data_IF_792450536764
#
_entry.id   IF_792450536764
#
_cell.length_a   1.000
_cell.length_b   1.000
_cell.length_c   1.000
_cell.angle_alpha   90.00
_cell.angle_beta   90.00
_cell.angle_gamma   90.00
#
_symmetry.space_group_name_H-M   'P 1'
#
loop_
_entity.id
_entity.type
_entity.pdbx_description
1 polymer ?
#
# COMPACT_ATOMS: atom_id res chain seq x y z
N UNK A 1 -9.53 -15.92 2.69
CA UNK A 1 -8.30 -15.52 2.04
C UNK A 1 -7.80 -14.13 1.10
N UNK A 2 -7.28 -13.17 2.02
CA UNK A 2 -6.64 -11.90 1.46
C UNK A 2 -6.03 -12.32 0.10
N UNK A 3 -6.59 -11.67 -0.37
CA UNK A 3 -6.02 -11.57 -2.31
C UNK A 3 -5.48 -10.36 -3.00
N UNK A 4 -4.41 -10.10 -2.71
CA UNK A 4 -3.75 -9.03 -3.66
C UNK A 4 -3.74 -8.69 -5.07
N UNK A 5 -3.81 -7.59 -5.70
CA UNK A 5 -3.79 -6.99 -6.78
C UNK A 5 -2.46 -6.82 -7.26
N UNK A 6 -2.35 -6.98 -8.48
CA UNK A 6 -0.60 -6.54 -9.22
C UNK A 6 -1.86 -5.57 -10.34
N UNK A 7 -3.08 -5.56 -10.49
CA UNK A 7 -3.94 -3.88 -10.59
C UNK A 7 -4.10 -2.86 -9.19
N UNK A 8 -2.58 -1.93 -9.96
CA UNK A 8 -1.81 -1.36 -8.96
C UNK A 8 -3.52 -0.07 -8.29
N UNK A 9 -3.63 -0.48 -7.17
CA UNK A 9 -4.16 0.63 -5.72
C UNK A 9 -5.16 1.01 -6.67
N UNK A 10 -6.21 0.12 -7.25
CA UNK A 10 -7.85 1.03 -7.21
C UNK A 10 -7.94 1.71 -5.80
N UNK A 11 -8.15 2.67 -5.66
CA UNK A 11 -8.82 3.31 -4.26
C UNK A 11 -10.08 2.71 -4.47
N UNK A 12 -10.54 1.42 -4.84
CA UNK A 12 -11.66 0.22 -4.63
C UNK A 12 -11.18 -0.91 -4.77
N UNK A 13 -10.70 -1.47 -3.51
CA UNK A 13 -10.79 -3.06 -3.54
C UNK A 13 -11.96 -3.31 -3.81
N UNK A 14 -13.18 -2.82 -4.85
CA UNK A 14 -14.35 -2.99 -5.30
C UNK A 14 -14.95 -2.92 -6.95
N UNK A 15 -15.41 -3.91 -7.29
CA UNK A 15 -16.18 -3.88 -8.66
C UNK A 15 -14.85 -4.09 -9.35
N UNK A 16 -14.58 -5.14 -9.94
CA UNK A 16 -15.04 -5.86 -11.68
C UNK A 16 -15.71 -5.16 -12.04
N UNK A 17 -15.75 -4.14 -12.96
CA UNK A 17 -16.10 -3.37 -13.79
C UNK A 17 -16.41 -4.80 -14.86
N UNK A 18 -16.28 -5.72 -15.69
CA UNK A 18 -16.91 -6.77 -16.64
C UNK A 18 -17.97 -7.36 -15.82
N UNK A 19 -18.96 -6.54 -16.13
CA UNK A 19 -20.28 -7.58 -15.88
C UNK A 19 -20.38 -9.24 -17.14
N UNK A 20 -19.20 -9.36 -17.51
CA UNK A 20 -18.85 -10.84 -18.52
C UNK A 20 -17.74 -11.51 -17.95
N UNK A 21 -17.13 -10.93 -17.10
CA UNK A 21 -16.04 -11.66 -16.16
C UNK A 21 -16.57 -12.73 -15.77
N UNK A 22 -15.63 -14.36 -16.40
CA UNK A 22 -16.29 -15.77 -15.68
C UNK A 22 -15.93 -16.03 -14.55
N UNK A 23 -15.24 -14.94 -13.97
CA UNK A 23 -14.68 -15.34 -12.50
C UNK A 23 -15.28 -14.11 -11.12
N UNK A 24 -16.50 -13.83 -11.34
CA UNK A 24 -16.70 -12.52 -10.74
C UNK A 24 -17.53 -13.41 -9.19
N UNK A 25 -17.25 -13.12 -8.20
CA UNK A 25 -17.62 -13.38 -6.90
C UNK A 25 -19.01 -13.41 -6.66
N UNK A 26 -19.62 -14.14 -6.47
CA UNK A 26 -20.73 -14.50 -6.69
C UNK A 26 -21.05 -13.05 -5.32
N UNK A 27 -22.73 -13.20 -4.94
CA UNK A 27 -23.29 -12.75 -3.49
C UNK A 27 -23.04 -13.47 -2.28
N UNK A 28 -23.22 -14.83 -2.51
CA UNK A 28 -22.76 -15.45 -1.57
C UNK A 28 -21.22 -15.51 -1.15
N UNK A 29 -20.49 -15.34 -2.28
CA UNK A 29 -19.01 -15.21 -1.76
C UNK A 29 -18.54 -13.79 -1.04
N UNK A 30 -19.38 -12.97 -1.63
CA UNK A 30 -19.09 -10.79 -1.01
C UNK A 30 -20.10 -11.32 0.81
N UNK A 31 -20.84 -12.07 0.88
CA UNK A 31 -21.14 -12.02 2.09
C UNK A 31 -20.56 -12.47 2.88
N UNK A 32 -19.93 -14.18 2.47
CA UNK A 32 -19.36 -14.93 3.20
C UNK A 32 -17.68 -14.04 3.96
N UNK A 33 -17.31 -13.40 2.64
CA UNK A 33 -15.90 -12.65 3.04
C UNK A 33 -15.85 -11.21 3.93
N UNK A 34 -17.11 -10.47 4.20
CA UNK A 34 -17.80 -9.98 4.97
C UNK A 34 -17.75 -10.09 6.04
N UNK A 35 -17.18 -9.09 7.13
CA UNK A 35 -16.10 -8.40 7.28
C UNK A 35 -14.44 -8.36 7.10
N UNK A 36 -14.18 -7.72 6.07
CA UNK A 36 -12.52 -7.60 5.77
C UNK A 36 -11.95 -6.63 6.44
N UNK A 37 -10.63 -6.52 6.25
CA UNK A 37 -10.18 -5.38 6.31
C UNK A 37 -9.07 -4.80 5.61
N UNK A 38 -9.96 -3.94 5.27
CA UNK A 38 -9.29 -2.78 3.76
C UNK A 38 -8.36 -1.64 4.30
N UNK A 39 -8.03 -1.04 3.53
CA UNK A 39 -7.25 0.26 3.55
C UNK A 39 -7.76 1.35 4.63
N UNK A 40 -9.10 1.30 3.92
CA UNK A 40 -10.04 2.58 5.06
C UNK A 40 -10.56 1.94 5.86
N UNK A 41 -10.60 1.03 6.61
CA UNK A 41 -10.94 0.15 7.70
C UNK A 41 -11.81 -1.12 7.05
N UNK A 42 -12.55 -1.45 8.41
CA UNK A 42 -13.51 -2.92 7.73
C UNK A 42 -14.93 -2.19 7.47
N UNK A 43 -14.96 -3.37 6.38
CA UNK A 43 -16.21 -2.97 4.94
C UNK A 43 -16.61 -4.60 4.33
N UNK A 44 -17.92 -3.85 4.41
CA UNK A 44 -18.30 -5.57 3.01
C UNK A 44 -18.12 -5.17 1.39
N UNK A 45 -18.06 -6.01 0.63
CA UNK A 45 -17.73 -5.99 -0.83
C UNK A 45 -18.73 -5.13 -1.40
N UNK A 46 -19.68 -4.79 -0.73
CA UNK A 46 -21.03 -4.12 -1.58
C UNK A 46 -20.71 -2.70 -1.32
N UNK A 47 -19.78 -2.51 -0.48
CA UNK A 47 -19.70 -0.80 0.36
C UNK A 47 -20.60 -0.68 1.57
N UNK A 48 -21.84 -1.63 2.34
CA UNK A 48 -22.44 -1.46 3.27
C UNK A 48 -21.70 -1.11 4.24
N UNK A 49 -21.72 -0.74 5.20
CA UNK A 49 -21.69 -0.44 6.36
C UNK A 49 -21.58 -1.82 7.00
N UNK A 50 -20.41 -2.30 7.82
CA UNK A 50 -20.64 -3.55 8.62
C UNK A 50 -22.01 -3.32 9.53
N UNK A 51 -22.62 -4.36 9.18
CA UNK A 51 -24.39 -4.85 10.26
C UNK A 51 -23.26 -5.01 11.43
N UNK A 52 -23.12 -4.12 12.31
CA UNK A 52 -22.32 -3.86 13.81
C UNK A 52 -23.17 -4.99 14.72
N UNK A 53 -23.12 -6.15 15.00
CA UNK A 53 -23.88 -7.15 16.03
C UNK A 53 -22.71 -7.42 16.73
N UNK A 54 -22.41 -6.90 17.28
CA UNK A 54 -20.53 -7.08 18.29
C UNK A 54 -20.28 -5.76 19.00
N UNK A 55 -21.15 -5.69 20.17
CA UNK A 55 -20.81 -4.92 21.41
C UNK A 55 -19.03 -4.97 21.54
N UNK A 56 -18.19 -3.70 21.51
CA UNK A 56 -17.29 -3.37 22.22
C UNK A 56 -15.94 -4.54 22.25
N UNK A 57 -15.11 -3.95 21.24
CA UNK A 57 -13.56 -4.59 21.49
C UNK A 57 -12.99 -5.11 22.66
N UNK A 58 -13.55 -5.73 23.61
CA UNK A 58 -13.21 -6.46 24.51
C UNK A 58 -12.47 -7.67 24.26
N UNK A 59 -10.79 -7.32 24.35
CA UNK A 59 -10.29 -8.26 23.75
C UNK A 59 -9.82 -10.25 23.94
N UNK A 60 -11.46 -10.64 24.50
CA UNK A 60 -11.87 -11.66 24.57
C UNK A 60 -12.20 -12.40 23.20
N UNK A 61 -11.31 -13.05 23.02
CA UNK A 61 -11.89 -13.85 21.09
C UNK A 61 -12.27 -13.42 20.16
N UNK A 62 -11.27 -12.54 19.42
CA UNK A 62 -11.29 -12.39 17.76
C UNK A 62 -11.26 -13.76 17.60
N UNK A 63 -12.29 -14.46 17.05
CA UNK A 63 -12.25 -15.81 16.45
C UNK A 63 -11.63 -16.11 15.23
N UNK A 64 -10.04 -16.00 15.57
CA UNK A 64 -9.32 -16.48 14.02
C UNK A 64 -9.47 -17.56 12.91
N UNK A 65 -9.82 -17.46 12.01
CA UNK A 65 -9.57 -18.49 11.14
C UNK A 65 -8.93 -19.09 11.58
N UNK A 66 -9.18 -20.42 11.03
CA UNK A 66 -8.02 -21.67 11.34
C UNK A 66 -6.66 -21.56 10.37
N UNK A 67 -5.62 -21.63 10.90
CA UNK A 67 -4.96 -21.21 9.94
C UNK A 67 -3.93 -19.62 9.78
N UNK A 68 -4.79 -18.86 10.93
CA UNK A 68 -4.53 -17.33 11.08
C UNK A 68 -3.58 -17.08 12.55
N UNK A 69 -2.07 -16.53 12.39
CA UNK A 69 -1.85 -16.47 13.55
C UNK A 69 -1.81 -14.67 14.01
N UNK A 70 -2.06 -14.92 15.33
CA UNK A 70 -2.10 -13.21 15.49
C UNK A 70 -0.45 -12.38 16.34
N UNK A 71 0.00 -11.25 15.97
CA UNK A 71 1.10 -11.20 17.16
C UNK A 71 1.02 -9.60 17.06
N UNK A 72 1.23 -9.16 18.47
CA UNK A 72 1.15 -7.51 18.74
C UNK A 72 2.09 -6.79 17.80
N UNK A 73 1.93 -5.78 17.63
CA UNK A 73 2.46 -4.89 17.12
C UNK A 73 3.37 -3.94 17.66
N UNK A 74 3.69 -3.14 16.84
CA UNK A 74 4.76 -1.70 16.90
C UNK A 74 3.91 -0.02 16.70
N UNK A 75 4.57 0.88 17.30
CA UNK A 75 4.49 1.86 16.88
C UNK A 75 5.92 2.38 16.24
N UNK A 76 5.79 2.94 15.27
CA UNK A 76 6.90 3.61 14.51
C UNK A 76 6.49 4.71 13.30
N UNK A 77 7.35 5.66 13.94
CA UNK A 77 7.35 6.58 12.35
C UNK A 77 8.61 6.55 11.36
N UNK A 78 8.15 7.15 10.70
CA UNK A 78 9.38 7.04 9.00
C UNK A 78 8.84 8.31 8.46
N UNK A 79 10.56 8.62 8.32
CA UNK A 79 10.08 9.85 6.89
C UNK A 79 11.18 9.57 6.20
N UNK A 80 10.58 9.77 4.47
CA UNK A 80 11.22 9.66 3.59
C UNK A 80 11.32 10.86 2.42
N UNK A 81 12.15 11.15 1.86
CA UNK A 81 12.30 12.71 1.09
C UNK A 81 12.51 11.52 0.04
N UNK A 82 11.96 11.95 -1.41
CA UNK A 82 12.03 11.77 -2.41
C UNK A 82 11.95 13.07 -3.38
N UNK A 83 13.43 13.32 -4.24
CA UNK A 83 13.63 13.92 -4.86
C UNK A 83 13.27 14.53 -6.08
N UNK A 84 12.56 13.29 -6.63
CA UNK A 84 12.05 13.31 -7.80
C UNK A 84 11.29 12.09 -8.00
N UNK A 85 10.53 11.35 -9.52
CA UNK A 85 9.94 10.44 -9.77
C UNK A 85 10.22 8.76 -9.60
N UNK A 86 11.98 9.03 -9.99
CA UNK A 86 12.51 7.90 -9.88
C UNK A 86 13.29 7.30 -8.74
N UNK A 87 13.21 8.03 -7.65
CA UNK A 87 13.62 7.81 -6.58
C UNK A 87 12.59 7.08 -5.86
N UNK A 88 10.84 7.96 -5.95
CA UNK A 88 9.46 7.67 -5.01
C UNK A 88 9.66 5.97 -6.01
N UNK A 89 9.71 5.83 -7.02
CA UNK A 89 9.32 4.20 -8.32
C UNK A 89 10.56 3.40 -7.76
N UNK A 90 12.03 3.62 -7.25
CA UNK A 90 13.06 2.85 -6.65
C UNK A 90 12.17 2.41 -5.43
N UNK A 91 11.83 2.96 -4.64
CA UNK A 91 11.21 2.53 -3.32
C UNK A 91 9.74 1.72 -3.50
N UNK A 92 8.88 1.78 -4.57
CA UNK A 92 8.17 1.08 -4.55
C UNK A 92 8.69 -0.44 -5.04
N UNK A 93 9.66 -0.28 -6.02
CA UNK A 93 9.97 -1.71 -7.16
C UNK A 93 10.69 -2.27 -6.00
N UNK A 94 11.20 -1.88 -4.89
CA UNK A 94 12.25 -2.55 -3.93
C UNK A 94 11.48 -3.36 -2.91
N UNK A 95 10.45 -2.58 -2.78
CA UNK A 95 8.96 -3.19 -1.51
C UNK A 95 8.53 -4.30 -2.27
N UNK A 96 8.10 -4.13 -3.34
CA UNK A 96 7.65 -5.13 -4.11
C UNK A 96 8.18 -6.28 -4.33
N UNK A 97 9.60 -6.03 -4.65
CA UNK A 97 10.69 -7.38 -4.83
C UNK A 97 10.96 -7.99 -3.58
N UNK A 98 10.86 -7.59 -2.54
CA UNK A 98 10.89 -7.80 -1.16
C UNK A 98 10.04 -8.74 -0.75
N UNK A 99 8.63 -8.77 -1.50
CA UNK A 99 7.82 -9.43 -1.10
C UNK A 99 6.34 -8.14 0.13
N UNK A 100 7.13 -7.29 -0.01
CA UNK A 100 6.67 -6.05 0.83
C UNK A 100 5.64 -4.89 0.31
N UNK A 101 4.29 -5.05 0.53
CA UNK A 101 3.77 -3.65 0.15
C UNK A 101 3.39 -2.59 1.18
N UNK A 102 3.41 -1.21 0.97
CA UNK A 102 2.93 -0.53 2.01
C UNK A 102 2.02 -0.03 1.48
N UNK A 103 0.86 0.49 2.84
CA UNK A 103 -0.31 0.94 2.28
C UNK A 103 -0.06 2.83 2.51
N UNK A 104 -0.92 3.13 1.70
CA UNK A 104 -1.00 4.82 1.82
C UNK A 104 -0.23 5.15 0.55
N UNK A 105 0.73 6.09 0.29
CA UNK A 105 1.37 6.71 -0.59
C UNK A 105 2.73 5.75 -1.25
N UNK A 106 2.93 4.74 0.15
CA UNK A 106 3.55 3.58 -0.37
C UNK A 106 2.96 2.56 -1.29
N UNK A 107 1.88 2.84 -1.48
CA UNK A 107 1.08 1.77 -1.95
C UNK A 107 1.03 2.40 -3.63
N UNK A 108 1.85 1.76 -4.40
CA UNK A 108 1.97 1.54 -5.72
C UNK A 108 0.37 2.36 -6.39
N UNK A 109 0.18 3.65 -7.27
CA UNK A 109 -0.64 4.26 -7.62
C UNK A 109 -0.78 4.21 -9.30
N UNK A 110 -2.47 3.77 -9.35
CA UNK A 110 -3.31 3.21 -10.92
C UNK A 110 -2.19 4.09 -11.94
N UNK A 111 -2.35 5.76 -11.67
CA UNK A 111 -2.12 6.55 -12.14
C UNK A 111 -0.84 7.02 -11.91
N UNK A 112 0.20 6.43 -12.14
CA UNK A 112 1.44 6.87 -11.82
C UNK A 112 2.03 8.81 -12.44
N UNK A 113 1.30 8.92 -13.28
CA UNK A 113 1.86 10.12 -14.10
C UNK A 113 0.98 11.45 -13.43
N UNK A 114 -0.19 11.07 -13.71
CA UNK A 114 -1.24 12.34 -12.31
C UNK A 114 -0.73 12.19 -10.92
N UNK A 115 0.26 11.07 -10.00
CA UNK A 115 0.31 10.95 -8.97
C UNK A 115 1.52 11.47 -9.31
N UNK A 116 2.56 11.74 -9.75
CA UNK A 116 3.92 11.65 -9.74
C UNK A 116 4.02 13.53 -10.22
N UNK A 117 2.70 13.87 -10.78
CA UNK A 117 2.88 15.43 -11.59
C UNK A 117 2.40 16.53 -10.33
N UNK A 118 1.50 15.35 -9.83
CA UNK A 118 1.12 16.47 -8.64
C UNK A 118 1.81 16.62 -7.45
N UNK A 119 3.02 15.75 -7.53
CA UNK A 119 4.17 16.44 -6.37
C UNK A 119 5.79 16.52 -6.92
N UNK A 120 5.89 16.16 -7.99
CA UNK A 120 7.38 16.28 -9.07
C UNK A 120 7.50 17.51 -9.85
N UNK A 121 7.06 18.66 -9.31
CA UNK A 121 6.89 19.95 -10.34
C UNK A 121 8.37 20.46 -10.56
N UNK A 122 8.93 21.38 -11.43
CA UNK A 122 9.83 22.13 -11.46
C UNK A 122 11.13 22.29 -10.68
N UNK A 123 10.43 22.40 -9.67
CA UNK A 123 11.61 22.92 -7.79
C UNK A 123 10.77 22.16 -6.79
N UNK A 124 9.97 21.21 -7.19
CA UNK A 124 9.26 20.57 -6.06
C UNK A 124 9.98 18.87 -5.69
N UNK A 125 10.33 18.91 -4.47
CA UNK A 125 10.25 17.58 -3.96
C UNK A 125 9.58 16.81 -3.27
N UNK A 126 9.38 15.61 -2.84
CA UNK A 126 8.19 14.82 -2.00
C UNK A 126 8.72 14.54 -0.46
N UNK A 127 8.53 14.98 0.49
CA UNK A 127 8.43 14.04 1.60
C UNK A 127 7.07 13.59 2.43
N UNK A 128 7.54 12.18 2.66
CA UNK A 128 6.49 11.34 3.65
C UNK A 128 6.36 10.56 4.49
N UNK A 129 5.50 11.70 5.85
CA UNK A 129 5.84 10.65 6.94
C UNK A 129 4.61 9.58 7.02
N UNK A 130 4.86 8.63 7.20
CA UNK A 130 3.63 7.37 8.25
C UNK A 130 4.37 6.97 9.42
N UNK A 131 3.72 7.43 10.24
CA UNK A 131 3.31 6.99 11.41
C UNK A 131 2.47 5.84 11.78
N UNK A 132 2.95 5.01 12.11
CA UNK A 132 2.32 3.38 11.83
C UNK A 132 2.18 2.97 13.57
N UNK A 133 0.62 2.89 14.12
CA UNK A 133 0.43 1.81 14.83
C UNK A 133 -0.56 0.88 14.75
N UNK A 134 0.43 -0.23 14.89
CA UNK A 134 0.76 -1.69 14.48
C UNK A 134 -0.35 -1.96 15.62
N UNK A 135 -1.76 -2.56 15.19
CA UNK A 135 -2.08 -3.77 16.52
C UNK A 135 -2.23 -4.81 16.29
N UNK A 136 -1.90 -5.38 15.32
CA UNK A 136 -1.13 -6.99 15.33
C UNK A 136 -1.03 -7.44 13.67
N UNK A 137 -0.22 -8.18 13.81
CA UNK A 137 0.12 -8.94 12.48
C UNK A 137 -0.61 -10.54 11.88
N UNK A 138 -1.31 -10.63 10.69
CA UNK A 138 -2.23 -11.43 10.43
C UNK A 138 -1.24 -12.18 9.40
N UNK A 139 -0.95 -13.39 10.25
CA UNK A 139 0.03 -14.76 9.38
C UNK A 139 -1.19 -16.13 8.93
N UNK A 140 -0.64 -16.37 7.44
CA UNK A 140 -1.11 -17.32 6.75
C UNK A 140 -0.80 -18.35 6.69
N UNK A 141 -0.60 -19.46 7.19
CA UNK A 141 0.36 -20.58 7.36
C UNK A 141 0.00 -21.75 5.63
N UNK A 142 0.77 -21.48 4.89
CA UNK A 142 0.62 -21.62 3.41
C UNK A 142 0.95 -23.01 3.62
N UNK A 143 1.24 -23.65 4.09
CA UNK A 143 1.67 -25.47 3.90
C UNK A 143 -0.17 -25.81 4.62
N UNK A 144 -0.28 -25.35 5.43
CA UNK A 144 -1.84 -25.98 5.69
C UNK A 144 -3.11 -25.72 5.75
N UNK A 145 -3.18 -24.60 4.55
CA UNK A 145 -4.25 -23.05 4.28
C UNK A 145 -4.59 -23.98 3.00
N UNK A 146 -6.11 -24.23 3.22
CA UNK A 146 -6.79 -24.80 1.75
C UNK A 146 -7.37 -23.42 1.16
N UNK A 147 -7.34 -23.82 -0.30
CA UNK A 147 -8.66 -22.57 -1.27
C UNK A 147 -9.65 -23.18 -0.59
N UNK A 148 -10.29 -21.59 -0.10
CA UNK A 148 -11.91 -22.06 -0.31
C UNK A 148 -12.21 -22.20 -1.15
N UNK A 149 -13.76 -22.71 -1.06
CA UNK A 149 -15.05 -23.49 -2.73
C UNK A 149 -14.59 -22.58 -3.61
N UNK A 150 -14.82 -21.05 -3.50
CA UNK A 150 -14.79 -20.08 -4.54
C UNK A 150 -13.18 -20.15 -5.16
N UNK A 151 -12.02 -20.13 -4.76
CA UNK A 151 -11.01 -19.69 -4.93
C UNK A 151 -10.57 -21.32 -5.70
N UNK A 152 -11.10 -22.55 -5.44
CA UNK A 152 -11.00 -23.79 -6.21
C UNK A 152 -11.79 -23.69 -6.73
N UNK A 153 -12.82 -22.99 -7.29
CA UNK A 153 -13.92 -23.08 -8.39
C UNK A 153 -13.59 -22.58 -9.45
N UNK A 154 -13.00 -21.18 -8.98
CA UNK A 154 -11.87 -20.21 -10.48
C UNK A 154 -10.56 -20.94 -10.84
N UNK A 155 -9.57 -21.72 -9.85
CA UNK A 155 -8.67 -22.20 -10.70
C UNK A 155 -9.14 -23.16 -11.28
N UNK A 156 -10.23 -24.38 -10.62
CA UNK A 156 -10.76 -25.25 -11.57
C UNK A 156 -11.09 -25.04 -13.17
N UNK A 157 -11.45 -23.66 -13.26
CA UNK A 157 -12.20 -22.97 -14.97
C UNK A 157 -11.08 -23.05 -15.70
N UNK A 158 -9.38 -22.67 -14.67
CA UNK A 158 -7.94 -22.72 -15.63
C UNK A 158 -8.03 -23.91 -16.67
N UNK A 159 -7.67 -23.48 -17.86
CA UNK A 159 -7.11 -24.87 -18.59
C UNK A 159 -5.56 -24.96 -18.99
N UNK A 160 -5.30 -26.03 -18.94
CA UNK A 160 -4.00 -26.30 -19.09
C UNK A 160 -3.00 -26.10 -20.50
N UNK A 161 -4.39 -25.81 -21.56
CA UNK A 161 -4.49 -25.02 -22.62
C UNK A 161 -4.05 -23.63 -22.85
N UNK A 162 -2.66 -22.67 -22.83
CA UNK A 162 -2.91 -21.61 -22.89
C UNK A 162 -3.83 -20.18 -23.66
N UNK A 163 -4.80 -19.83 -23.00
CA UNK A 163 -5.59 -19.13 -23.71
C UNK A 163 -5.37 -17.48 -23.13
N UNK A 164 -5.16 -16.60 -23.35
CA UNK A 164 -4.23 -15.14 -22.72
C UNK A 164 -5.68 -14.71 -22.19
N UNK A 165 -7.05 -14.62 -22.79
CA UNK A 165 -7.90 -13.82 -22.16
C UNK A 165 -8.29 -14.44 -20.97
N UNK A 166 -8.51 -15.73 -20.93
CA UNK A 166 -8.76 -16.36 -19.57
C UNK A 166 -8.22 -15.78 -18.69
N UNK A 167 -6.65 -16.24 -19.02
CA UNK A 167 -5.90 -16.33 -17.53
C UNK A 167 -6.04 -14.40 -17.30
N UNK A 168 -5.89 -13.67 -17.70
CA UNK A 168 -5.75 -12.16 -17.63
C UNK A 168 -7.67 -11.75 -17.20
N UNK A 169 -8.83 -12.62 -17.59
CA UNK A 169 -9.95 -12.86 -16.64
C UNK A 169 -9.88 -13.28 -15.45
N UNK A 170 -8.97 -14.26 -14.92
CA UNK A 170 -8.51 -14.56 -13.76
C UNK A 170 -8.14 -13.52 -12.89
N UNK A 171 -6.69 -12.97 -13.56
CA UNK A 171 -5.76 -12.16 -12.82
C UNK A 171 -6.67 -10.96 -12.62
N UNK A 172 -7.59 -10.71 -13.65
CA UNK A 172 -8.54 -9.38 -13.23
C UNK A 172 -9.31 -9.22 -12.03
N UNK A 173 -9.91 -10.99 -11.85
CA UNK A 173 -10.90 -11.14 -10.59
C UNK A 173 -10.07 -11.05 -9.31
N UNK A 174 -9.21 -11.90 -9.28
CA UNK A 174 -8.46 -12.83 -8.30
C UNK A 174 -6.85 -12.02 -8.01
N UNK A 175 -6.32 -11.09 -8.58
CA UNK A 175 -5.24 -10.59 -8.95
C UNK A 175 -3.98 -11.38 -9.46
N UNK A 176 -2.76 -11.30 -8.78
CA UNK A 176 -1.38 -11.89 -9.27
C UNK A 176 -0.61 -12.68 -7.91
N UNK A 177 -1.62 -11.98 -6.67
CA UNK A 177 -0.62 -12.35 -5.63
C UNK A 177 -1.55 -12.86 -4.54
N UNK A 178 -1.20 -13.50 -3.38
CA UNK A 178 -2.46 -13.55 -2.42
C UNK A 178 -1.37 -13.20 -1.53
N UNK A 179 -2.16 -12.63 -0.03
CA UNK A 179 -0.89 -11.98 0.83
C UNK A 179 -1.14 -13.14 2.09
N UNK A 180 0.04 -13.12 2.65
CA UNK A 180 0.14 -14.62 3.73
C UNK A 180 0.64 -13.75 4.70
N UNK A 181 1.26 -12.85 5.11
CA UNK A 181 1.33 -11.79 6.33
C UNK A 181 0.88 -10.80 5.80
N UNK A 182 0.12 -9.83 6.56
CA UNK A 182 0.05 -8.21 6.83
C UNK A 182 -0.36 -7.82 8.22
N UNK A 183 0.26 -6.24 8.04
CA UNK A 183 0.21 -5.28 9.40
C UNK A 183 -1.17 -4.86 9.73
N UNK A 184 -1.90 -4.78 10.55
CA UNK A 184 -2.92 -4.18 10.57
C UNK A 184 -3.43 -3.27 12.05
N UNK A 185 -3.80 -2.06 12.13
CA UNK A 185 -3.93 -1.21 12.50
C UNK A 185 -4.54 0.33 12.45
N UNK A 186 -3.78 1.16 12.31
CA UNK A 186 -3.96 2.73 12.03
C UNK A 186 -2.34 3.36 11.52
N UNK A 187 -2.69 4.18 10.59
CA UNK A 187 -1.61 5.20 10.14
C UNK A 187 -1.82 6.74 10.30
N UNK A 188 -1.38 7.12 10.74
CA UNK A 188 -1.12 9.20 10.05
C UNK A 188 -0.26 9.17 8.78
N UNK A 189 -0.80 9.78 8.16
CA UNK A 189 0.49 9.75 6.45
C UNK A 189 0.22 11.28 6.66
N UNK A 190 1.40 11.96 6.42
CA UNK A 190 1.48 13.30 6.30
C UNK A 190 2.22 13.38 5.15
N UNK A 191 2.26 14.61 4.17
CA UNK A 191 3.12 14.86 3.27
C UNK A 191 3.36 15.97 2.77
N UNK A 192 4.47 16.67 2.35
CA UNK A 192 5.23 17.72 2.00
C UNK A 192 5.59 18.08 0.67
N UNK A 193 5.55 19.06 0.53
CA UNK A 193 6.76 19.44 -0.57
C UNK A 193 7.84 20.39 -0.27
N UNK A 194 9.02 20.01 -0.66
CA UNK A 194 10.29 20.24 -0.03
C UNK A 194 10.87 21.01 -1.26
N UNK A 195 11.67 22.17 -1.39
CA UNK A 195 12.58 22.53 -2.46
C UNK A 195 13.28 21.52 -2.82
N UNK A 196 13.17 21.09 -4.12
CA UNK A 196 14.32 20.02 -4.88
C UNK A 196 15.66 20.18 -4.96
N UNK A 197 15.91 21.01 -5.08
CA UNK A 197 17.21 21.67 -4.84
C UNK A 197 17.75 22.13 -3.70
N UNK A 198 17.63 22.13 -2.77
CA UNK A 198 17.74 21.74 -1.05
C UNK A 198 18.79 21.35 -0.99
N UNK A 199 19.87 21.04 -0.78
CA UNK A 199 20.68 20.07 0.20
C UNK A 199 20.78 20.32 1.20
N UNK A 200 20.34 19.16 2.56
CA UNK A 200 20.67 19.42 3.83
C UNK A 200 22.20 18.29 3.59
N UNK A 201 22.84 18.86 4.83
CA UNK A 201 23.98 18.16 5.31
C UNK A 201 23.93 16.16 5.44
N UNK A 202 22.25 16.92 5.57
CA UNK A 202 21.91 15.28 6.36
C UNK A 202 20.76 14.85 6.10
N UNK A 203 19.98 13.94 4.92
CA UNK A 203 18.85 14.42 4.27
C UNK A 203 17.76 13.58 5.68
N UNK A 204 18.64 13.06 7.03
CA UNK A 204 17.74 12.33 8.28
C UNK A 204 17.66 13.52 9.00
N UNK A 205 18.50 14.14 8.87
CA UNK A 205 17.94 15.40 9.95
C UNK A 205 17.14 16.60 9.38
N UNK A 206 17.64 16.72 8.30
CA UNK A 206 16.15 17.09 7.52
C UNK A 206 14.74 17.11 7.63
N UNK A 207 15.07 15.09 7.25
CA UNK A 207 13.51 14.54 7.54
C UNK A 207 13.04 15.02 8.75
N UNK A 208 13.84 14.89 9.89
CA UNK A 208 13.09 15.15 11.26
C UNK A 208 12.56 16.64 11.44
N UNK A 209 13.44 17.51 10.67
CA UNK A 209 13.16 18.66 11.60
C UNK A 209 12.00 19.28 10.23
N UNK A 210 10.92 18.77 9.09
CA UNK A 210 9.92 18.97 8.47
C UNK A 210 8.65 18.98 9.46
N UNK A 211 8.03 19.80 9.35
CA UNK A 211 7.36 20.42 10.41
C UNK A 211 5.89 18.79 10.68
N UNK A 212 6.30 17.96 10.74
CA UNK A 212 4.86 16.64 10.38
C UNK A 212 4.08 16.77 12.41
N UNK A 213 2.93 17.01 11.94
CA UNK A 213 2.48 17.04 13.38
C UNK A 213 2.33 15.80 14.67
N UNK A 214 3.38 14.80 14.40
CA UNK A 214 4.09 13.92 15.12
C UNK A 214 5.28 14.06 15.67
N UNK A 215 5.84 15.45 15.06
CA UNK A 215 7.13 16.11 16.00
C UNK A 215 7.18 17.14 16.48
N UNK A 216 7.75 17.16 17.47
CA UNK A 216 8.53 18.44 18.08
C UNK A 216 10.14 18.77 16.81
N UNK A 217 9.72 20.29 16.70
CA UNK A 217 11.19 20.64 16.10
C UNK A 217 12.03 20.84 17.15
N UNK A 218 12.66 20.05 17.14
CA UNK A 218 13.86 20.06 18.93
C UNK A 218 14.86 21.26 18.24
N UNK A 219 15.05 22.10 17.54
CA UNK A 219 16.04 22.67 17.69
C UNK A 219 16.18 23.80 16.91
N UNK A 220 16.51 24.89 17.26
CA UNK A 220 17.04 26.31 16.11
C UNK A 220 17.10 26.37 14.63
N UNK A 221 17.81 24.99 14.32
CA UNK A 221 18.27 24.78 13.25
C UNK A 221 17.01 23.78 12.25
N UNK A 222 16.30 23.70 12.89
CA UNK A 222 15.00 23.00 12.61
C UNK A 222 14.56 24.15 11.76
N UNK A 223 14.13 25.36 12.10
CA UNK A 223 13.45 26.56 11.55
C UNK A 223 13.67 26.91 10.12
N UNK A 224 14.92 26.86 10.14
CA UNK A 224 15.47 26.69 9.04
C UNK A 224 14.93 25.78 7.73
N UNK A 225 15.49 24.78 7.97
CA UNK A 225 14.54 23.37 7.21
C UNK A 225 12.85 23.22 7.22
N UNK A 226 12.15 23.56 7.86
CA UNK A 226 11.14 23.99 7.62
C UNK A 226 10.78 24.65 6.76
N UNK A 227 11.35 25.94 6.77
CA UNK A 227 10.60 27.06 6.01
C UNK A 227 11.28 26.89 3.98
N UNK A 228 12.12 25.05 4.01
CA UNK A 228 11.87 24.93 2.95
C UNK A 228 10.95 23.81 2.79
N UNK A 229 10.07 23.50 3.39
CA UNK A 229 9.20 22.71 3.32
C UNK A 229 7.67 22.93 3.57
N UNK A 230 6.43 22.66 2.88
CA UNK A 230 5.39 23.32 3.21
C UNK A 230 4.34 21.73 3.01
N UNK A 231 3.80 21.68 4.30
CA UNK A 231 2.85 19.97 4.41
C UNK A 231 1.26 20.88 3.07
N UNK A 232 1.53 19.21 2.75
CA UNK A 232 0.03 19.59 2.04
C UNK A 232 -1.11 18.47 2.23
N UNK A 233 -0.78 17.74 3.04
CA UNK A 233 -1.77 16.74 3.64
C UNK A 233 -1.80 15.96 4.36
N UNK A 234 -2.50 15.65 5.35
CA UNK A 234 -2.67 14.68 6.86
C UNK A 234 -3.55 13.97 6.25
N UNK A 235 -3.55 12.71 6.00
CA UNK A 235 -4.75 11.38 6.07
C UNK A 235 -4.64 10.53 7.22
N UNK A 236 -5.54 9.72 7.57
CA UNK A 236 -5.68 8.66 8.42
C UNK A 236 -6.41 7.28 7.35
N UNK A 237 -5.35 6.54 7.93
CA UNK A 237 -6.07 4.53 7.76
C UNK A 237 -6.38 4.21 8.94
N UNK A 238 -7.44 3.41 8.75
CA UNK A 238 -8.47 2.91 10.00
C UNK A 238 -8.55 3.79 11.20
N UNK A 239 -9.55 3.28 12.04
CA UNK A 239 -10.05 4.05 12.64
C UNK A 239 -11.07 4.91 12.39
N UNK A 240 -11.55 5.62 13.09
CA UNK A 240 -12.68 6.98 13.10
C UNK A 240 -11.71 8.42 11.94
N UNK A 241 -11.75 7.86 11.11
CA UNK A 241 -10.82 8.85 10.29
C UNK A 241 -11.09 10.53 10.32
N UNK A 242 -12.51 10.60 10.83
CA UNK A 242 -13.24 11.91 10.69
C UNK A 242 -12.89 12.85 12.35
N UNK A 243 -12.18 11.76 13.06
CA UNK A 243 -11.85 12.36 14.21
C UNK A 243 -10.41 13.19 14.37
N UNK A 244 -10.09 14.51 14.64
CA UNK A 244 -8.69 15.28 13.87
C UNK A 244 -8.25 15.04 15.50
N UNK A 245 -8.21 14.80 16.82
CA UNK A 245 -7.46 14.49 17.74
C UNK A 245 -6.94 12.99 18.26
N UNK A 246 -5.79 13.36 17.76
CA UNK A 246 -4.91 12.27 17.41
C UNK A 246 -5.16 11.18 18.95
N UNK A 247 -5.48 11.08 19.68
CA UNK A 247 -5.52 10.37 21.06
C UNK A 247 -6.90 9.44 20.74
N UNK A 248 -7.88 10.68 20.70
CA UNK A 248 -9.56 10.05 20.04
C UNK A 248 -9.38 9.04 19.05
N UNK A 249 -8.67 9.74 18.04
CA UNK A 249 -8.90 8.32 17.19
C UNK A 249 -8.03 7.44 17.35
N UNK A 250 -7.01 7.20 17.95
CA UNK A 250 -6.14 6.02 18.24
C UNK A 250 -6.88 4.63 19.11
N UNK A 251 -7.89 5.63 20.04
CA UNK A 251 -8.79 4.71 20.33
C UNK A 251 -10.00 4.33 19.70
N UNK A 252 -10.16 4.55 18.34
CA UNK A 252 -10.81 3.87 17.42
C UNK A 252 -10.35 2.86 17.02
N UNK A 253 -8.79 2.87 16.96
CA UNK A 253 -8.07 2.00 16.18
C UNK A 253 -8.97 0.55 15.88
N UNK A 254 -8.96 -0.19 17.84
CA UNK A 254 -9.44 -1.69 17.88
C UNK A 254 -10.76 -1.69 17.37
N UNK A 255 -11.35 -0.75 16.65
CA UNK A 255 -13.14 -0.54 16.21
C UNK A 255 -12.91 -0.80 14.81
N UNK A 256 -11.81 -0.13 14.02
CA UNK A 256 -11.94 -0.24 13.10
C UNK A 256 -10.73 -0.08 12.06
N UNK A 257 -9.90 -1.27 12.36
CA UNK A 257 -8.02 -1.53 11.54
C UNK A 257 -8.20 -1.47 10.58
N UNK A 258 -7.36 -0.50 10.12
CA UNK A 258 -6.95 -1.17 8.58
C UNK A 258 -5.61 -1.67 8.11
N UNK A 259 -5.81 -2.51 6.87
CA UNK A 259 -4.58 -3.25 6.56
C UNK A 259 -3.53 -2.49 5.92
N UNK A 260 -2.58 -1.97 7.00
CA UNK A 260 -1.74 -0.95 6.58
C UNK A 260 -0.18 -1.46 6.12
N UNK A 261 0.15 -2.65 6.11
CA UNK A 261 1.65 -3.22 4.87
C UNK A 261 0.77 -5.07 4.99
N UNK A 262 1.66 -5.06 3.31
CA UNK A 262 1.86 -6.56 3.03
C UNK A 262 3.44 -6.92 3.51
N UNK A 263 3.27 -7.62 4.38
CA UNK A 263 4.67 -8.38 5.03
C UNK A 263 5.57 -9.41 4.20
N UNK A 264 4.63 -10.72 3.61
CA UNK A 264 4.57 -11.43 2.81
C UNK A 264 3.43 -11.70 1.78
N UNK A 265 3.81 -12.13 0.53
CA UNK A 265 2.40 -12.59 -0.37
C UNK A 265 3.02 -13.74 -1.00
N UNK A 266 2.43 -14.38 -1.55
CA UNK A 266 3.22 -15.36 -2.87
C UNK A 266 2.14 -15.18 -3.89
N UNK A 267 2.56 -16.03 -5.15
CA UNK A 267 2.14 -15.56 -6.66
C UNK A 267 0.97 -16.35 -6.65
N UNK A 268 -0.32 -16.63 -7.18
CA UNK A 268 -1.03 -17.82 -7.51
C UNK A 268 -0.44 -19.40 -8.27
N UNK A 269 0.28 -19.04 -8.70
CA UNK A 269 1.02 -20.06 -9.39
C UNK A 269 1.63 -21.05 -8.31
N UNK A 270 1.98 -20.45 -7.26
CA UNK A 270 2.83 -21.48 -6.01
C UNK A 270 1.65 -22.24 -5.63
N UNK A 271 0.37 -21.97 -5.73
CA UNK A 271 -0.87 -22.69 -5.23
C UNK A 271 -1.71 -23.66 -5.58
N UNK A 272 -1.05 -23.79 -7.22
CA UNK A 272 -1.87 -24.23 -8.11
C UNK A 272 -0.74 -25.68 -8.08
N UNK A 273 -1.83 -26.77 -8.34
CA UNK A 273 -1.06 -28.30 -8.50
C UNK A 273 -1.38 -29.04 -10.41
N UNK A 274 -1.63 -28.35 -10.83
CA UNK A 274 -1.70 -28.39 -12.28
C UNK A 274 -0.39 -27.39 -12.71
N UNK A 275 0.68 -28.07 -13.59
CA UNK A 275 1.94 -27.65 -13.96
C UNK A 275 1.62 -27.02 -14.74
N UNK A 276 0.88 -27.49 -16.21
CA UNK A 276 0.43 -26.84 -16.84
C UNK A 276 -0.37 -25.28 -16.65
N UNK A 277 -1.34 -25.44 -15.94
CA UNK A 277 -2.07 -24.39 -15.50
C UNK A 277 -0.68 -23.11 -14.90
N UNK A 278 -0.26 -23.62 -13.79
CA UNK A 278 1.16 -23.06 -12.85
C UNK A 278 1.98 -22.16 -14.24
N UNK A 279 2.26 -22.99 -14.84
CA UNK A 279 3.14 -22.93 -16.11
C UNK A 279 2.31 -21.64 -16.74
N UNK A 280 1.18 -21.56 -17.03
CA UNK A 280 0.62 -20.90 -17.69
C UNK A 280 0.22 -19.29 -16.60
N UNK A 281 0.23 -19.46 -15.73
CA UNK A 281 -0.01 -18.37 -14.84
C UNK A 281 1.24 -17.93 -14.52
N UNK A 282 2.33 -18.55 -14.35
CA UNK A 282 3.70 -17.76 -13.92
C UNK A 282 4.07 -16.97 -15.59
N UNK A 283 3.90 -17.29 -16.70
CA UNK A 283 3.57 -16.57 -18.00
C UNK A 283 3.27 -15.14 -18.03
N UNK A 284 1.40 -15.28 -17.60
CA UNK A 284 0.87 -13.87 -17.34
C UNK A 284 0.92 -13.09 -16.43
N UNK A 285 1.10 -13.65 -15.52
CA UNK A 285 1.77 -13.06 -14.52
C UNK A 285 3.17 -12.35 -14.36
N UNK A 286 4.08 -12.59 -15.12
CA UNK A 286 5.21 -12.11 -15.42
C UNK A 286 5.03 -11.11 -16.52
N UNK A 287 4.07 -11.39 -17.90
CA UNK A 287 3.92 -10.33 -18.90
C UNK A 287 2.99 -9.12 -18.19
N UNK A 288 2.26 -9.23 -17.34
CA UNK A 288 1.42 -7.81 -16.63
C UNK A 288 2.51 -7.42 -15.66
N UNK A 289 3.41 -7.99 -15.08
CA UNK A 289 4.64 -7.09 -14.48
C UNK A 289 5.44 -6.56 -15.53
N UNK A 290 5.72 -7.26 -16.05
CA UNK A 290 6.84 -6.40 -17.24
C UNK A 290 6.07 -4.98 -18.13
N UNK A 291 5.13 -5.44 -18.79
CA UNK A 291 4.23 -4.22 -18.95
C UNK A 291 3.93 -2.88 -18.36
N UNK A 292 3.77 -3.37 -17.32
CA UNK A 292 3.46 -2.15 -16.45
C UNK A 292 4.68 -1.40 -15.86
N UNK A 293 5.77 -2.13 -15.71
CA UNK A 293 7.40 -1.84 -15.50
C UNK A 293 7.88 -0.93 -16.78
N UNK A 294 7.21 -1.25 -17.67
CA UNK A 294 7.64 -0.71 -18.81
C UNK A 294 6.87 0.48 -18.99
N UNK A 295 5.60 0.86 -18.86
CA UNK A 295 4.31 2.11 -19.00
C UNK A 295 5.15 2.90 -17.57
N UNK A 296 5.77 2.44 -16.32
CA UNK A 296 6.35 3.29 -15.32
C UNK A 296 7.36 3.78 -15.69
N UNK A 297 8.22 3.16 -16.49
CA UNK A 297 9.47 3.93 -16.64
C UNK A 297 9.49 4.39 -17.50
N UNK A 298 8.70 4.98 -18.62
CA UNK A 298 8.62 5.94 -18.99
C UNK A 298 7.65 6.84 -18.74
N UNK A 299 6.45 6.69 -18.05
CA UNK A 299 6.10 7.88 -17.09
C UNK A 299 6.94 8.81 -16.19
N UNK A 300 7.70 8.04 -15.40
CA UNK A 300 9.06 8.69 -14.76
C UNK A 300 10.23 9.21 -15.69
N UNK A 301 10.42 8.91 -16.75
CA UNK A 301 11.37 9.14 -17.70
C UNK A 301 10.92 10.68 -17.84
N UNK A 302 9.64 10.52 -18.29
CA UNK A 302 9.19 11.98 -18.88
C UNK A 302 8.73 13.04 -17.61
N UNK A 303 8.55 12.68 -16.76
CA UNK A 303 8.75 13.38 -15.16
C UNK A 303 9.88 14.23 -14.79
N UNK A 304 11.03 12.75 -14.78
CA UNK A 304 12.36 13.60 -14.37
C UNK A 304 12.89 14.57 -15.50
N UNK A 305 12.56 14.08 -16.66
CA UNK A 305 13.40 15.16 -17.49
C UNK A 305 12.65 16.49 -17.75
N UNK A 306 11.43 16.61 -17.41
CA UNK A 306 11.09 18.28 -17.10
C UNK A 306 11.74 19.00 -15.65
N UNK A 307 12.10 18.39 -14.95
CA UNK A 307 13.16 18.57 -14.06
C UNK A 307 14.16 19.50 -14.71
N UNK A 308 14.40 20.51 -14.05
CA UNK A 308 15.68 21.58 -14.22
C UNK A 308 17.07 21.19 -13.53
N UNK A 309 18.65 21.18 -13.90
CA UNK A 309 19.45 20.83 -12.70
C UNK A 309 19.09 21.73 -12.12
N UNK A 310 19.71 21.31 -10.91
CA UNK A 310 19.76 22.42 -9.85
C UNK A 310 20.86 23.30 -10.25
N UNK A 311 20.72 24.59 -9.75
CA UNK A 311 21.97 25.37 -10.02
C UNK A 311 23.10 25.15 -9.11
N UNK A 312 24.78 25.44 -9.74
CA UNK A 312 25.53 25.37 -8.86
C UNK A 312 25.65 25.94 -7.35
N UNK A 313 24.98 26.91 -7.26
CA UNK A 313 24.74 28.34 -6.77
C UNK A 313 23.98 27.99 -5.38
N UNK A 314 22.87 27.27 -5.95
CA UNK A 314 21.73 26.31 -4.70
C UNK A 314 22.15 25.43 -3.85
N UNK A 315 23.55 24.52 -4.07
CA UNK A 315 24.15 23.97 -3.28
C UNK A 315 24.61 24.22 -2.09
N UNK A 316 24.35 25.18 -1.60
CA UNK A 316 24.72 25.75 -0.53
C UNK A 316 24.37 24.52 1.10
N UNK A 317 25.30 23.33 1.25
CA UNK A 317 25.73 22.72 2.62
C UNK A 317 25.52 23.69 3.41
N UNK A 318 24.97 23.76 4.37
CA UNK A 318 24.60 24.35 5.38
C UNK A 318 25.31 23.36 6.17
N UNK A 319 26.30 23.05 6.22
CA UNK A 319 27.69 22.30 7.85
C UNK A 319 27.25 22.96 8.69
N UNK A 320 26.31 21.71 9.19
CA UNK A 320 26.53 22.08 10.78
C UNK A 320 27.80 21.53 11.33
N UNK A 321 28.50 22.83 11.80
CA UNK A 321 30.03 22.91 12.71
C UNK A 321 29.00 22.52 14.32
N UNK A 322 29.38 21.47 14.38
CA UNK A 322 29.58 21.50 16.10
C UNK A 322 30.57 22.02 16.92
#
# INVERSE_FOLDING_TARGET
>A
MLVVGLSYCKHYVYLSKSEASRFQFTEEARTALCPFVGTEGMRCFDGSPVKSSGRTFASNYLKLPRGVGMRTAYDRSRVQNFRNASQLNKAWQRSFAEGMVRGGELARPPDLLGYSNSYFKRDDALALSQRVIGLYTLTLNISTIELNSFARDAVSKLTPNFDHDLYEDFLDAWETHIITKSLVGGMVEQRAILKRCFEAGNDRIFGQCIPFSDRDPGNFTCGCYASFARMISKRRLGGDVALDNDNEWKRTLSTGPALLQILEMVPWYDLVTDEAVKQNLRTIIRYRQRNIDLVQAEAVRQIDARLSPCPISMLKRILIIR
#
